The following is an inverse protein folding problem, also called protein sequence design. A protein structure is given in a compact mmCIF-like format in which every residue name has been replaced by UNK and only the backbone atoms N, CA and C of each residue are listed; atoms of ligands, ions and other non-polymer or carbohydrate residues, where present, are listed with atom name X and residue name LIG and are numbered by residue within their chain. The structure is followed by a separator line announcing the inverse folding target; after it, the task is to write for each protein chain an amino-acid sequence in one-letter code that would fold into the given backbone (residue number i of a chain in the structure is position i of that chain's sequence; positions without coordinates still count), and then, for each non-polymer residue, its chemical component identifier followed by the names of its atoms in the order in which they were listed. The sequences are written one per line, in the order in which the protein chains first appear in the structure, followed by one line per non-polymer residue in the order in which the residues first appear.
data_IF_482052191067
#
_entry.id   IF_482052191067
#
_cell.length_a   1.000
_cell.length_b   1.000
_cell.length_c   1.000
_cell.angle_alpha   90.00
_cell.angle_beta   90.00
_cell.angle_gamma   90.00
#
_symmetry.space_group_name_H-M   'P 1'
#
loop_
_entity.id
_entity.type
_entity.pdbx_description
1 polymer ?
#
# COMPACT_ATOMS: atom_id res chain seq x y z
N UNK A 1 -7.36 8.44 1.98
CA UNK A 1 -7.38 7.05 1.92
C UNK A 1 -6.03 6.60 2.12
N UNK A 2 -5.51 5.63 3.01
CA UNK A 2 -4.39 5.46 2.68
C UNK A 2 -4.43 3.70 1.71
N UNK A 3 -3.98 4.15 0.34
CA UNK A 3 -3.95 3.33 -0.60
C UNK A 3 -2.75 2.21 -0.12
N UNK A 4 -3.49 0.94 0.35
CA UNK A 4 -2.42 0.07 0.63
C UNK A 4 -1.78 -0.60 -0.97
N UNK A 5 -0.37 -0.18 -0.89
CA UNK A 5 0.04 -0.87 -1.76
C UNK A 5 0.53 -2.16 -1.63
N UNK A 6 -0.17 -3.06 -2.44
CA UNK A 6 -0.27 -4.77 -1.84
C UNK A 6 0.88 -4.97 -2.85
N UNK A 7 1.84 -5.76 -1.92
CA UNK A 7 3.23 -6.45 -2.68
C UNK A 7 3.31 -7.79 -3.37
N UNK A 8 3.82 -7.92 -4.63
CA UNK A 8 3.52 -9.04 -5.25
C UNK A 8 4.67 -10.40 -5.41
N UNK A 9 5.27 -9.59 -4.45
CA UNK A 9 6.23 -10.77 -3.68
C UNK A 9 6.71 -11.05 -2.32
N UNK A 10 5.64 -11.13 -1.80
CA UNK A 10 5.67 -11.52 -0.18
C UNK A 10 5.91 -13.26 -0.06
N UNK A 11 7.18 -13.00 0.65
CA UNK A 11 7.13 -14.59 1.47
C UNK A 11 6.39 -14.81 2.30
N UNK A 12 5.08 -15.16 1.91
CA UNK A 12 3.93 -15.02 2.86
C UNK A 12 3.09 -16.60 2.92
N UNK A 13 3.29 -16.93 3.36
CA UNK A 13 2.39 -18.35 3.54
C UNK A 13 0.99 -18.11 3.38
N UNK A 14 0.69 -18.75 2.25
CA UNK A 14 -1.10 -19.05 1.90
C UNK A 14 -1.68 -19.76 2.51
N UNK A 15 -2.56 -19.66 3.44
CA UNK A 15 -3.28 -20.07 4.92
C UNK A 15 -4.72 -20.51 3.97
N UNK A 16 -4.98 -20.26 2.31
CA UNK A 16 -6.23 -20.37 2.20
C UNK A 16 -6.78 -22.32 1.99
N UNK A 17 -5.53 -23.07 1.80
CA UNK A 17 -5.51 -24.34 2.09
C UNK A 17 -6.13 -24.78 3.42
N UNK A 18 -5.01 -24.47 4.14
CA UNK A 18 -4.59 -25.06 5.62
C UNK A 18 -6.17 -24.62 6.03
N UNK A 19 -6.99 -23.55 5.65
CA UNK A 19 -8.06 -22.85 6.62
C UNK A 19 -9.70 -23.39 5.81
N UNK A 20 -9.70 -23.99 4.40
CA UNK A 20 -10.13 -24.78 3.85
C UNK A 20 -10.53 -26.77 4.42
N UNK A 21 -9.40 -27.25 4.48
CA UNK A 21 -9.26 -28.41 5.30
C UNK A 21 -9.48 -28.03 6.79
N UNK A 22 -9.67 -27.19 7.06
CA UNK A 22 -9.73 -27.11 9.14
C UNK A 22 -11.56 -26.83 9.04
N UNK A 23 -12.21 -26.04 7.97
CA UNK A 23 -13.53 -26.23 7.65
C UNK A 23 -14.24 -27.10 7.24
N UNK A 24 -13.82 -28.27 6.95
CA UNK A 24 -14.21 -29.48 6.51
C UNK A 24 -15.32 -30.53 7.84
N UNK A 25 -14.51 -30.13 8.78
CA UNK A 25 -15.43 -30.84 10.11
C UNK A 25 -16.70 -30.47 10.33
N UNK A 26 -17.45 -31.55 10.75
CA UNK A 26 -18.99 -30.99 11.47
C UNK A 26 -19.16 -30.56 12.56
N UNK A 27 -17.76 -30.82 13.59
CA UNK A 27 -17.83 -30.42 14.75
C UNK A 27 -17.18 -29.15 14.80
N UNK A 28 -18.32 -27.94 15.48
CA UNK A 28 -17.89 -26.72 15.69
C UNK A 28 -16.65 -26.48 16.60
N UNK A 29 -16.06 -26.99 17.38
CA UNK A 29 -15.03 -27.16 18.47
C UNK A 29 -13.75 -27.51 17.52
N UNK A 30 -14.19 -28.51 17.20
CA UNK A 30 -12.51 -28.66 16.73
C UNK A 30 -12.07 -28.10 15.02
N UNK A 31 -13.48 -27.04 14.64
CA UNK A 31 -12.85 -26.03 13.13
C UNK A 31 -12.71 -24.41 14.28
N UNK A 32 -12.77 -24.42 15.26
CA UNK A 32 -12.90 -23.34 16.39
C UNK A 32 -11.12 -23.52 16.69
N UNK A 33 -10.64 -24.69 17.36
CA UNK A 33 -9.28 -25.23 17.77
C UNK A 33 -8.35 -25.20 16.29
N UNK A 34 -8.66 -25.74 15.49
CA UNK A 34 -8.10 -25.28 14.16
C UNK A 34 -7.82 -23.94 13.65
N UNK A 35 -8.49 -23.30 13.79
CA UNK A 35 -8.30 -21.56 13.34
C UNK A 35 -7.60 -20.96 13.67
N UNK A 36 -7.91 -21.36 15.21
CA UNK A 36 -6.44 -20.49 15.88
C UNK A 36 -5.36 -21.20 16.04
N UNK A 37 -5.45 -22.17 15.81
CA UNK A 37 -3.42 -22.83 15.76
C UNK A 37 -3.02 -22.33 14.15
N UNK A 38 -3.82 -22.11 13.56
CA UNK A 38 -3.41 -21.44 12.24
C UNK A 38 -2.98 -19.63 12.41
N UNK A 39 -3.96 -19.16 13.21
CA UNK A 39 -3.88 -17.64 13.20
C UNK A 39 -2.68 -17.72 14.33
N UNK A 40 -2.25 -18.72 15.20
CA UNK A 40 -1.53 -18.14 15.91
C UNK A 40 0.29 -19.22 15.82
N UNK A 41 0.19 -19.09 14.30
CA UNK A 41 1.34 -19.72 13.51
C UNK A 41 1.91 -18.52 12.73
N UNK A 42 2.87 -18.38 12.85
CA UNK A 42 4.22 -17.12 11.85
C UNK A 42 3.82 -17.37 10.35
N UNK A 43 3.34 -16.72 9.68
CA UNK A 43 2.86 -16.37 8.61
C UNK A 43 4.42 -16.35 7.93
N UNK A 44 5.70 -16.70 7.74
CA UNK A 44 6.33 -17.26 6.88
C UNK A 44 6.41 -18.16 6.95
N UNK A 45 7.15 -18.70 5.23
CA UNK A 45 6.96 -19.62 4.90
C UNK A 45 7.39 -20.75 5.40
N UNK A 46 8.78 -20.88 5.73
CA UNK A 46 9.96 -21.40 6.44
C UNK A 46 9.46 -21.65 7.91
N UNK A 47 8.72 -20.74 8.69
CA UNK A 47 9.12 -20.60 10.11
C UNK A 47 7.73 -21.45 10.53
N UNK A 48 8.01 -22.04 11.99
CA UNK A 48 6.61 -22.96 12.12
C UNK A 48 6.53 -22.63 13.48
N UNK A 49 7.26 -21.52 14.38
CA UNK A 49 6.85 -20.86 15.22
C UNK A 49 5.51 -20.01 15.79
N UNK A 50 4.94 -20.53 17.12
CA UNK A 50 4.46 -20.09 18.01
C UNK A 50 3.97 -18.70 18.25
N UNK A 51 3.14 -18.11 17.63
CA UNK A 51 2.84 -16.20 17.75
C UNK A 51 1.83 -15.95 18.77
N UNK A 52 1.43 -16.82 19.75
CA UNK A 52 0.58 -16.61 20.17
C UNK A 52 0.40 -14.99 21.46
N UNK A 53 1.85 -15.28 22.55
CA UNK A 53 1.62 -14.24 23.17
C UNK A 53 1.95 -13.03 22.15
N UNK A 54 3.01 -13.10 21.47
CA UNK A 54 3.70 -12.09 20.83
C UNK A 54 3.72 -12.33 19.21
N UNK A 55 2.78 -11.39 18.84
CA UNK A 55 3.26 -11.56 17.30
C UNK A 55 3.00 -10.02 16.52
N UNK A 56 3.89 -9.84 16.09
CA UNK A 56 4.04 -8.62 15.10
C UNK A 56 3.16 -8.93 13.63
N UNK A 57 1.77 -8.03 13.84
CA UNK A 57 1.33 -7.38 12.31
C UNK A 57 1.87 -6.49 11.70
N UNK A 58 1.80 -6.77 10.41
CA UNK A 58 2.64 -6.15 9.09
C UNK A 58 1.55 -5.48 8.64
N UNK A 59 1.78 -4.05 8.11
CA UNK A 59 0.76 -3.16 7.39
C UNK A 59 -0.04 -3.36 6.23
N UNK A 60 1.16 -3.96 5.63
CA UNK A 60 0.91 -4.02 3.81
C UNK A 60 0.69 -5.54 3.70
N UNK A 61 0.77 -6.39 4.18
CA UNK A 61 0.61 -8.05 4.40
C UNK A 61 -0.61 -8.43 5.26
N UNK A 62 -0.83 -7.80 5.64
CA UNK A 62 -1.84 -7.97 7.24
C UNK A 62 -1.38 -9.52 7.93
N UNK A 63 -0.14 -9.59 7.86
CA UNK A 63 0.12 -11.05 7.81
C UNK A 63 0.66 -11.06 9.88
N UNK A 64 0.50 -11.99 10.40
CA UNK A 64 1.42 -12.41 12.11
C UNK A 64 2.33 -13.23 11.79
N UNK A 65 3.31 -12.34 12.54
CA UNK A 65 4.80 -13.14 12.29
C UNK A 65 5.34 -12.66 13.79
N UNK A 66 6.56 -14.01 14.06
CA UNK A 66 7.11 -13.88 15.32
C UNK A 66 8.42 -12.95 15.19
N UNK A 67 8.84 -12.33 16.47
CA UNK A 67 9.74 -11.30 16.66
C UNK A 67 10.96 -11.20 15.59
N UNK A 68 10.96 -12.74 15.31
CA UNK A 68 12.43 -12.44 14.25
C UNK A 68 12.13 -12.47 13.14
N UNK A 69 10.97 -12.55 12.64
CA UNK A 69 10.30 -12.39 11.07
C UNK A 69 9.47 -11.39 10.82
N UNK A 70 9.38 -10.43 11.99
CA UNK A 70 8.02 -9.38 12.35
C UNK A 70 8.60 -8.14 11.12
N UNK A 71 9.93 -8.04 10.68
CA UNK A 71 10.46 -6.79 10.18
C UNK A 71 10.30 -7.09 8.50
N UNK A 72 9.23 -5.85 7.79
CA UNK A 72 8.75 -6.01 6.49
C UNK A 72 10.20 -6.41 5.15
N UNK A 73 11.54 -6.37 5.60
CA UNK A 73 13.10 -6.50 4.93
C UNK A 73 13.19 -8.30 4.69
N UNK A 74 12.02 -8.79 5.45
CA UNK A 74 12.57 -10.22 6.01
C UNK A 74 11.00 -10.90 5.14
N UNK A 75 10.02 -10.33 4.96
CA UNK A 75 8.72 -11.23 4.80
C UNK A 75 8.63 -10.71 3.10
N UNK A 76 9.32 -10.14 2.88
CA UNK A 76 9.64 -9.35 1.39
C UNK A 76 7.90 -7.80 1.24
N UNK A 77 8.02 -7.38 2.13
CA UNK A 77 7.26 -6.19 2.19
C UNK A 77 8.02 -4.98 2.50
N UNK A 78 9.42 -5.10 2.45
CA UNK A 78 10.29 -4.10 2.88
C UNK A 78 10.10 -3.07 1.31
N UNK A 79 10.03 -3.49 0.18
CA UNK A 79 9.94 -2.20 -0.86
C UNK A 79 8.73 -1.68 -0.78
N UNK A 80 7.96 -2.10 -0.37
CA UNK A 80 6.52 -1.36 0.08
C UNK A 80 6.64 -0.18 1.19
N UNK A 81 7.31 -0.64 2.32
CA UNK A 81 7.73 0.75 3.15
C UNK A 81 8.50 1.51 2.24
N UNK A 82 9.68 0.98 1.65
CA UNK A 82 10.64 1.69 1.07
C UNK A 82 9.86 2.71 0.34
N UNK A 83 8.89 2.07 -0.78
CA UNK A 83 8.36 3.62 -1.30
C UNK A 83 7.21 4.02 -0.36
N UNK A 84 6.46 3.89 0.62
CA UNK A 84 5.96 4.67 1.43
C UNK A 84 6.54 5.52 2.35
N UNK A 85 7.78 5.31 3.17
CA UNK A 85 8.30 6.26 3.62
C UNK A 85 9.35 7.45 2.84
N UNK A 86 10.13 6.74 1.43
CA UNK A 86 10.18 7.22 0.40
C UNK A 86 9.05 8.73 0.16
N UNK A 87 7.94 8.19 0.17
CA UNK A 87 6.72 9.27 -0.39
C UNK A 87 6.48 10.45 1.02
N UNK A 88 6.21 10.01 1.82
CA UNK A 88 6.12 10.71 2.95
C UNK A 88 7.63 11.31 2.90
N UNK A 89 8.50 11.03 2.95
CA UNK A 89 9.90 12.33 2.93
C UNK A 89 10.10 13.22 1.51
N UNK A 90 9.60 12.64 0.41
CA UNK A 90 9.79 13.73 -0.94
C UNK A 90 8.17 14.48 -0.29
N UNK A 91 7.24 14.00 0.11
CA UNK A 91 6.18 14.87 0.05
C UNK A 91 5.48 15.13 1.34
N UNK A 92 6.76 15.49 2.48
CA UNK A 92 5.85 15.99 3.86
C UNK A 92 4.56 16.48 3.75
N UNK A 93 3.83 15.50 4.40
CA UNK A 93 2.34 15.99 4.02
C UNK A 93 1.92 16.91 5.56
N UNK A 94 2.31 18.31 5.04
CA UNK A 94 2.06 19.58 5.95
C UNK A 94 0.38 19.63 5.73
N UNK A 95 -0.23 19.24 6.68
CA UNK A 95 -1.27 19.33 7.24
C UNK A 95 -1.68 20.86 6.35
N UNK A 96 -1.73 21.32 5.31
CA UNK A 96 -2.58 22.71 5.19
C UNK A 96 -4.15 22.59 5.56
N UNK A 97 -4.55 23.96 5.94
CA UNK A 97 -5.59 24.13 6.54
C UNK A 97 -6.73 23.84 5.30
N UNK A 98 -7.89 23.18 5.26
CA UNK A 98 -8.60 22.65 4.61
C UNK A 98 -8.74 24.08 3.11
N UNK A 99 -8.69 25.10 4.27
CA UNK A 99 -8.77 26.61 3.17
C UNK A 99 -7.60 26.94 2.61
N UNK A 100 -6.61 26.50 2.68
CA UNK A 100 -5.00 26.89 2.31
C UNK A 100 -4.83 25.99 1.32
N UNK A 101 -5.69 24.55 1.37
CA UNK A 101 -5.45 23.89 0.10
C UNK A 101 -6.40 24.25 -1.28
N UNK A 102 -8.01 24.84 -0.85
CA UNK A 102 -8.91 25.14 -1.44
C UNK A 102 -8.09 26.51 -2.73
N UNK A 103 -7.40 27.47 -1.67
CA UNK A 103 -6.50 28.65 -2.36
C UNK A 103 -5.64 27.99 -3.26
N UNK A 104 -4.87 27.36 -3.01
CA UNK A 104 -3.87 26.35 -3.67
C UNK A 104 -4.26 26.31 -5.04
N UNK A 105 -5.44 25.15 -4.78
CA UNK A 105 -6.09 24.52 -5.75
C UNK A 105 -6.54 25.96 -7.04
N UNK A 106 -7.50 26.90 -6.77
CA UNK A 106 -7.99 27.73 -7.32
C UNK A 106 -6.42 28.19 -8.39
N UNK A 107 -5.58 29.12 -7.25
CA UNK A 107 -4.20 29.63 -8.14
C UNK A 107 -4.06 28.70 -8.97
N UNK A 108 -3.70 27.02 -9.02
CA UNK A 108 -2.91 26.57 -9.91
C UNK A 108 -4.04 25.99 -10.94
N UNK A 109 -5.55 26.07 -10.90
CA UNK A 109 -6.66 25.65 -11.87
C UNK A 109 -6.45 27.33 -12.92
N UNK A 110 -6.14 28.67 -12.56
CA UNK A 110 -5.91 30.16 -12.86
C UNK A 110 -4.76 29.66 -13.48
N UNK A 111 -3.56 29.53 -13.51
CA UNK A 111 -2.16 29.07 -13.51
C UNK A 111 -2.50 28.30 -15.08
N UNK A 112 -3.07 27.10 -14.74
CA UNK A 112 -3.17 26.41 -15.91
C UNK A 112 -3.87 26.54 -17.06
N UNK A 113 -4.89 27.56 -17.01
CA UNK A 113 -6.36 28.17 -17.82
C UNK A 113 -5.39 29.10 -18.58
N UNK A 114 -3.83 30.15 -18.02
CA UNK A 114 -3.45 31.18 -18.19
C UNK A 114 -2.42 30.42 -19.19
N UNK A 115 -1.87 28.97 -19.58
CA UNK A 115 -0.30 28.57 -19.87
C UNK A 115 -1.11 27.72 -21.09
N UNK A 116 -2.24 26.84 -21.17
CA UNK A 116 -3.15 26.82 -22.19
C UNK A 116 -3.73 27.89 -23.20
N UNK A 117 -4.04 29.05 -22.67
CA UNK A 117 -4.19 30.36 -23.24
C UNK A 117 -3.20 30.75 -24.28
N UNK A 118 -1.77 30.73 -23.63
CA UNK A 118 -0.48 31.14 -23.98
C UNK A 118 -0.43 30.00 -25.30
N UNK A 119 -0.08 28.80 -25.31
CA UNK A 119 -0.12 28.04 -26.12
C UNK A 119 -0.95 27.33 -27.28
N UNK A 120 -2.14 28.15 -26.94
CA UNK A 120 -3.08 28.33 -28.11
C UNK A 120 -2.68 29.80 -28.87
N UNK A 121 -2.23 30.99 -28.48
CA UNK A 121 -1.71 31.70 -28.94
C UNK A 121 -0.42 31.86 -29.80
N UNK A 122 0.53 30.93 -29.05
CA UNK A 122 1.57 30.52 -29.72
C UNK A 122 1.25 29.30 -31.35
N UNK A 123 0.65 28.85 -30.87
CA UNK A 123 -0.32 28.01 -32.48
C UNK A 123 -0.98 28.57 -33.62
N UNK A 124 -1.31 29.85 -33.05
CA UNK A 124 -1.98 31.14 -34.54
C UNK A 124 -0.66 31.68 -34.98
N UNK A 125 0.82 31.48 -34.67
CA UNK A 125 1.42 32.77 -34.74
C UNK A 125 2.69 32.23 -36.02
N UNK A 126 3.03 30.83 -36.35
CA UNK A 126 3.71 30.00 -36.84
C UNK A 126 3.45 29.22 -38.37
N UNK A 127 1.86 29.67 -38.63
CA UNK A 127 1.74 29.13 -40.17
C UNK A 127 1.62 30.19 -41.28
N UNK A 128 1.66 31.64 -40.63
CA UNK A 128 1.84 33.07 -41.72
C UNK A 128 2.84 33.46 -41.90
N UNK A 129 4.14 32.58 -42.81
CA UNK A 129 5.09 33.16 -43.44
C UNK A 129 5.72 32.80 -44.19
N UNK A 130 5.72 32.87 -45.67
CA UNK A 130 6.38 32.48 -46.61
C UNK A 130 5.51 31.73 -48.30
N UNK A 131 5.26 32.22 -48.60
CA UNK A 131 5.13 32.39 -50.11
C UNK A 131 5.23 33.53 -50.63
N UNK A 132 6.61 33.60 -51.35
CA UNK A 132 7.43 34.49 -52.44
C UNK A 132 7.43 33.89 -53.39
#
# INVERSE_FOLDING_TARGET
MATITITENSKVKNKEKDLKEATTSHDLDQVLDKVKKIDNTCSFIKCKNRTNDFAIECKYCKGRFCPTHGLPEIHGCGDAVRKDERQKYLHPNVKLTQEKHSQAQTKLNMKLKQMQQERKAKQGSTSKGKKK
#
